data_IF_315225200766
#
_entry.id   IF_315225200766
#
_cell.length_a   1.000
_cell.length_b   1.000
_cell.length_c   1.000
_cell.angle_alpha   90.00
_cell.angle_beta   90.00
_cell.angle_gamma   90.00
#
_symmetry.space_group_name_H-M   'P 1'
#
loop_
_entity.id
_entity.type
_entity.pdbx_description
1 polymer ?
#
# COMPACT_ATOMS: atom_id res chain seq x y z
N UNK A 1 47.84 -3.76 -8.66
CA UNK A 1 48.02 -2.30 -8.41
C UNK A 1 46.30 -1.97 -9.34
N UNK A 2 45.82 -2.52 -10.35
CA UNK A 2 45.02 -2.03 -11.22
C UNK A 2 43.35 -2.72 -10.44
N UNK A 3 43.09 -3.32 -9.53
CA UNK A 3 41.91 -3.98 -9.02
C UNK A 3 41.50 -2.71 -7.70
N UNK A 4 42.75 -2.08 -6.96
CA UNK A 4 42.90 -1.03 -5.83
C UNK A 4 42.32 0.08 -6.75
N UNK A 5 42.52 0.51 -7.99
CA UNK A 5 42.05 1.70 -8.64
C UNK A 5 40.72 1.44 -8.89
N UNK A 6 40.14 0.35 -9.39
CA UNK A 6 38.96 0.35 -9.98
C UNK A 6 37.96 0.65 -9.18
N UNK A 7 38.16 0.06 -7.79
CA UNK A 7 37.49 -0.41 -6.55
C UNK A 7 37.70 1.17 -5.82
N UNK A 8 38.77 2.29 -6.14
CA UNK A 8 38.51 3.74 -5.76
C UNK A 8 37.55 4.49 -6.37
N UNK A 9 37.65 4.36 -7.57
CA UNK A 9 36.41 4.39 -8.81
C UNK A 9 34.84 4.61 -8.47
N UNK A 10 34.77 3.09 -7.93
CA UNK A 10 33.43 2.37 -7.94
C UNK A 10 33.19 3.40 -6.51
N UNK A 11 33.72 3.03 -5.95
CA UNK A 11 33.51 3.86 -4.44
C UNK A 11 33.57 5.51 -4.50
N UNK A 12 33.89 6.34 -5.31
CA UNK A 12 33.81 7.72 -5.57
C UNK A 12 32.82 7.72 -6.42
N UNK A 13 32.77 7.45 -7.23
CA UNK A 13 30.84 7.35 -7.76
C UNK A 13 30.01 7.10 -7.07
N UNK A 14 29.72 6.00 -6.10
CA UNK A 14 28.74 5.69 -5.67
C UNK A 14 28.83 7.05 -4.46
N UNK A 15 30.19 7.59 -3.80
CA UNK A 15 29.94 9.06 -3.43
C UNK A 15 29.12 10.00 -3.30
N UNK A 16 29.72 10.01 -5.48
CA UNK A 16 29.05 11.31 -5.75
C UNK A 16 28.04 11.43 -6.29
N UNK A 17 27.42 9.96 -6.39
CA UNK A 17 25.97 9.26 -6.54
C UNK A 17 25.06 9.85 -5.47
N UNK A 18 25.73 9.27 -4.31
CA UNK A 18 25.14 9.49 -2.59
C UNK A 18 25.14 10.90 -2.09
N UNK A 19 25.75 12.01 -2.85
CA UNK A 19 25.82 13.33 -2.82
C UNK A 19 24.82 13.84 -3.79
N UNK A 20 25.02 13.41 -4.81
CA UNK A 20 23.73 14.11 -6.55
C UNK A 20 22.50 13.77 -5.59
N UNK A 21 21.63 14.13 -4.60
CA UNK A 21 20.16 14.07 -4.30
C UNK A 21 20.21 15.60 -5.40
N UNK A 22 19.00 15.80 -6.38
CA UNK A 22 18.88 16.53 -7.10
C UNK A 22 18.19 17.91 -5.96
N UNK A 23 19.07 18.85 -5.48
CA UNK A 23 18.23 20.21 -4.58
C UNK A 23 17.34 21.02 -5.74
N UNK A 24 16.35 20.49 -5.28
CA UNK A 24 14.78 21.42 -5.59
C UNK A 24 15.48 22.32 -5.27
N UNK A 25 15.81 23.85 -5.56
CA UNK A 25 15.22 25.25 -5.06
C UNK A 25 14.40 25.62 -5.00
N UNK A 26 14.22 25.38 -3.60
CA UNK A 26 12.72 25.95 -3.06
C UNK A 26 12.64 25.93 -1.90
N UNK A 27 11.93 26.24 -1.31
CA UNK A 27 12.11 26.20 0.83
C UNK A 27 11.55 25.21 0.95
N UNK A 28 12.35 25.27 2.01
CA UNK A 28 12.18 23.87 3.30
C UNK A 28 10.90 24.07 4.11
N UNK A 29 9.99 23.42 4.01
CA UNK A 29 8.88 24.08 5.48
C UNK A 29 9.08 22.54 5.97
N UNK A 30 9.47 22.95 7.86
CA UNK A 30 9.52 22.07 8.71
C UNK A 30 8.60 22.48 10.28
N UNK A 31 8.22 21.85 10.75
CA UNK A 31 8.16 22.15 11.77
C UNK A 31 8.75 22.73 13.14
N UNK A 32 8.92 23.94 13.50
CA UNK A 32 9.61 24.03 14.73
C UNK A 32 9.58 23.26 16.08
N UNK A 33 10.55 22.71 16.50
CA UNK A 33 10.38 21.85 17.40
C UNK A 33 10.42 20.49 16.98
N UNK A 34 9.36 19.98 17.65
CA UNK A 34 8.64 18.88 17.28
C UNK A 34 8.73 18.28 15.91
N UNK A 35 9.34 18.09 15.27
CA UNK A 35 9.49 17.39 13.36
C UNK A 35 9.22 15.76 13.49
N UNK A 36 8.52 15.53 14.47
CA UNK A 36 8.19 13.69 14.24
C UNK A 36 6.97 13.79 13.58
N UNK A 37 6.57 12.20 12.93
CA UNK A 37 5.58 11.78 11.75
C UNK A 37 4.66 12.20 12.56
N UNK A 38 4.15 11.94 13.71
CA UNK A 38 2.78 11.82 14.40
C UNK A 38 2.31 13.60 13.90
N UNK A 39 3.30 14.61 13.99
CA UNK A 39 2.70 15.82 14.11
C UNK A 39 2.55 16.30 12.76
N UNK A 40 3.52 15.75 11.79
CA UNK A 40 2.81 15.75 10.34
C UNK A 40 1.66 15.48 9.78
N UNK A 41 0.88 14.04 10.25
CA UNK A 41 -0.70 12.91 10.34
C UNK A 41 -1.03 14.42 10.90
N UNK A 42 -0.86 15.02 11.98
CA UNK A 42 -2.17 15.79 12.69
C UNK A 42 -2.16 17.32 12.11
N UNK A 43 -0.81 17.59 11.80
CA UNK A 43 -0.81 19.04 11.90
C UNK A 43 0.10 19.54 10.31
N UNK A 44 0.23 18.60 9.35
CA UNK A 44 0.44 19.08 8.30
C UNK A 44 -0.03 20.25 7.23
N UNK A 45 -1.62 20.38 7.26
CA UNK A 45 -2.07 21.37 6.64
C UNK A 45 -1.88 22.48 7.01
N UNK A 46 -1.42 22.98 8.14
CA UNK A 46 -0.93 24.36 8.83
C UNK A 46 0.40 24.70 7.56
N UNK A 47 1.52 23.55 7.72
CA UNK A 47 2.91 24.13 6.58
C UNK A 47 1.92 23.86 4.84
N UNK A 48 1.12 23.65 4.72
CA UNK A 48 0.79 23.43 3.37
C UNK A 48 -0.09 24.57 2.97
N UNK A 49 -0.76 25.22 4.26
CA UNK A 49 -1.42 26.55 3.56
C UNK A 49 -0.45 27.51 3.54
N UNK A 50 0.62 27.60 4.14
CA UNK A 50 1.77 28.11 4.10
C UNK A 50 2.49 28.43 2.99
N UNK A 51 2.51 27.38 2.30
CA UNK A 51 3.39 26.85 1.45
C UNK A 51 2.07 27.04 -0.35
N UNK A 52 1.12 27.04 -0.33
CA UNK A 52 0.07 27.22 -1.40
C UNK A 52 0.47 28.28 -2.44
N UNK A 53 1.17 29.75 -1.93
CA UNK A 53 1.31 30.95 -2.85
C UNK A 53 2.93 30.17 -3.61
N UNK A 54 3.67 29.91 -2.89
CA UNK A 54 5.11 29.55 -3.73
C UNK A 54 5.65 27.81 -3.42
N UNK A 55 6.12 27.94 -4.63
CA UNK A 55 6.93 25.76 -4.66
C UNK A 55 7.48 25.97 -3.33
N UNK A 56 7.03 25.14 -2.78
CA UNK A 56 8.31 24.70 -1.31
C UNK A 56 8.29 23.34 -1.01
N UNK A 57 9.43 22.34 -0.36
CA UNK A 57 9.87 20.85 -0.23
C UNK A 57 9.41 20.80 1.40
N UNK A 58 8.62 19.71 1.66
CA UNK A 58 8.56 19.51 2.89
C UNK A 58 8.99 18.02 3.56
N UNK A 59 8.90 17.46 4.59
CA UNK A 59 9.37 16.31 4.79
C UNK A 59 8.51 15.01 3.98
N UNK A 60 9.34 14.33 3.82
CA UNK A 60 8.60 12.88 2.88
C UNK A 60 7.95 12.02 3.60
N UNK A 61 7.24 10.94 4.33
CA UNK A 61 6.90 9.99 5.09
C UNK A 61 7.88 9.11 4.61
N UNK A 62 7.75 8.85 3.51
CA UNK A 62 8.65 7.28 2.81
C UNK A 62 10.24 7.10 2.82
N UNK A 63 10.60 8.37 2.27
CA UNK A 63 11.97 9.14 2.49
C UNK A 63 12.23 10.32 3.01
N UNK A 64 13.19 10.08 3.92
CA UNK A 64 13.61 11.34 4.80
C UNK A 64 14.59 12.61 4.33
N UNK A 65 15.23 11.68 3.28
CA UNK A 65 16.36 12.17 2.60
C UNK A 65 16.09 12.55 1.38
N UNK A 66 14.88 12.69 0.65
CA UNK A 66 14.40 13.05 -0.01
C UNK A 66 12.69 13.59 -0.18
N UNK A 67 12.89 15.62 0.29
CA UNK A 67 11.68 15.54 0.95
C UNK A 67 10.53 15.93 -0.24
N UNK A 68 9.37 16.07 -0.30
CA UNK A 68 8.07 15.99 -1.33
C UNK A 68 8.22 17.49 -1.83
N UNK A 69 8.51 17.90 -2.91
CA UNK A 69 7.75 19.17 -3.17
C UNK A 69 7.11 19.42 -3.75
N UNK A 70 6.32 20.54 -3.44
CA UNK A 70 4.55 20.76 -3.65
C UNK A 70 4.73 22.05 -4.49
N UNK A 71 4.24 22.07 -5.35
CA UNK A 71 3.95 23.06 -6.41
C UNK A 71 2.20 23.45 -6.60
N UNK A 72 2.01 24.67 -6.31
CA UNK A 72 1.42 25.68 -6.56
C UNK A 72 0.26 24.97 -7.72
N UNK A 73 -1.21 25.01 -7.90
CA UNK A 73 -1.83 23.99 -9.01
C UNK A 73 -1.35 25.13 -10.22
N UNK A 74 -1.07 26.24 -9.98
CA UNK A 74 -0.44 27.38 -11.03
C UNK A 74 0.35 27.03 -12.39
N UNK A 75 1.51 25.82 -11.35
CA UNK A 75 2.18 25.14 -12.14
C UNK A 75 1.50 23.86 -13.19
N UNK A 76 0.30 23.35 -12.71
CA UNK A 76 0.11 22.51 -13.16
C UNK A 76 -0.27 22.17 -14.84
N UNK A 77 -0.22 22.98 -15.62
CA UNK A 77 -0.42 23.17 -17.21
C UNK A 77 1.29 22.67 -17.46
N UNK A 78 1.98 23.87 -16.88
CA UNK A 78 3.81 24.06 -17.13
C UNK A 78 4.06 22.63 -16.70
N UNK A 79 3.58 21.71 -16.16
CA UNK A 79 3.98 20.52 -15.24
C UNK A 79 3.85 19.36 -16.13
N UNK A 80 2.74 19.32 -16.79
CA UNK A 80 1.79 18.77 -17.55
C UNK A 80 2.32 18.47 -19.11
N UNK A 81 2.70 19.70 -19.45
CA UNK A 81 3.17 20.03 -21.04
C UNK A 81 4.74 19.78 -21.13
N UNK A 82 5.39 19.19 -19.50
CA UNK A 82 6.77 19.44 -19.98
C UNK A 82 7.58 18.25 -20.35
N UNK A 83 8.10 18.19 -21.14
CA UNK A 83 9.52 17.81 -21.77
C UNK A 83 10.14 16.39 -20.56
N UNK A 84 10.22 15.11 -21.11
CA UNK A 84 10.12 14.25 -20.68
C UNK A 84 11.58 14.11 -19.99
N UNK A 85 12.61 14.60 -20.44
CA UNK A 85 13.91 14.93 -20.13
C UNK A 85 13.86 16.31 -18.83
N UNK A 86 13.31 16.42 -18.80
CA UNK A 86 13.19 17.20 -17.46
C UNK A 86 11.71 16.83 -16.36
N UNK A 87 10.96 16.24 -16.89
CA UNK A 87 9.79 15.41 -15.98
C UNK A 87 9.37 14.18 -16.47
N UNK A 88 9.81 13.31 -15.83
CA UNK A 88 9.69 11.83 -16.52
C UNK A 88 8.37 10.65 -15.04
N UNK A 89 7.18 11.07 -15.82
CA UNK A 89 6.29 10.21 -15.26
C UNK A 89 6.40 8.73 -15.33
N UNK A 90 6.90 8.18 -17.10
CA UNK A 90 6.85 6.53 -16.70
C UNK A 90 8.03 6.30 -15.72
N UNK A 91 9.22 7.05 -15.81
CA UNK A 91 10.29 6.70 -14.74
C UNK A 91 10.20 7.06 -13.42
N UNK A 92 9.17 7.98 -12.77
CA UNK A 92 8.55 7.60 -11.65
C UNK A 92 7.65 6.51 -11.37
N UNK A 93 6.77 6.63 -12.29
CA UNK A 93 6.22 5.32 -12.40
C UNK A 93 6.90 4.01 -12.25
N UNK A 94 7.61 3.65 -13.05
CA UNK A 94 8.57 2.58 -12.77
C UNK A 94 9.54 2.33 -11.50
N UNK A 95 9.78 3.58 -11.00
CA UNK A 95 10.53 3.82 -9.41
C UNK A 95 9.56 3.31 -8.16
N UNK A 96 8.51 3.72 -8.33
CA UNK A 96 7.13 3.19 -7.68
C UNK A 96 6.90 2.08 -7.61
N UNK A 97 6.85 1.45 -8.56
CA UNK A 97 5.91 0.53 -9.48
C UNK A 97 6.65 -0.77 -9.26
N UNK A 98 7.75 -1.13 -8.50
CA UNK A 98 8.72 -2.23 -8.29
C UNK A 98 7.62 -2.79 -7.14
N UNK A 99 6.54 -2.77 -6.85
CA UNK A 99 5.47 -3.21 -6.29
C UNK A 99 4.45 -3.76 -6.77
N UNK A 100 3.45 -3.12 -7.81
CA UNK A 100 2.63 -4.21 -8.58
C UNK A 100 3.09 -3.92 -10.22
N UNK A 101 4.38 -3.77 -10.08
CA UNK A 101 4.76 -4.57 -11.67
C UNK A 101 5.72 -5.59 -11.60
N UNK A 102 5.89 -6.20 -10.08
CA UNK A 102 6.76 -7.38 -9.78
C UNK A 102 5.44 -8.65 -10.47
N UNK A 103 5.38 -9.54 -10.83
CA UNK A 103 5.18 -10.03 -11.60
C UNK A 103 4.41 -10.94 -10.36
N UNK A 104 5.00 -11.12 -8.76
CA UNK A 104 4.45 -10.99 -7.64
C UNK A 104 3.20 -11.11 -7.46
N UNK A 105 2.90 -9.88 -7.85
CA UNK A 105 1.33 -9.68 -7.51
C UNK A 105 0.27 -10.34 -8.69
N UNK A 106 0.57 -9.27 -9.64
CA UNK A 106 -0.18 -9.38 -11.02
C UNK A 106 -0.93 -11.23 -11.48
N UNK A 107 0.54 -12.11 -11.49
CA UNK A 107 0.11 -13.45 -11.54
C UNK A 107 -1.33 -14.30 -10.18
N UNK A 108 -0.84 -14.34 -9.32
CA UNK A 108 -2.11 -14.35 -8.62
C UNK A 108 -2.97 -13.21 -8.75
N UNK A 109 -3.46 -12.44 -8.73
CA UNK A 109 -4.68 -12.14 -8.76
C UNK A 109 -5.09 -12.59 -10.12
N UNK A 110 -4.26 -12.54 -11.20
CA UNK A 110 -4.90 -13.53 -12.74
C UNK A 110 -5.62 -14.57 -12.78
N UNK A 111 -4.18 -15.84 -11.73
CA UNK A 111 -4.96 -16.80 -11.45
C UNK A 111 -6.38 -17.22 -10.28
N UNK A 112 -6.13 -15.83 -9.36
CA UNK A 112 -7.39 -16.15 -8.40
C UNK A 112 -8.63 -15.65 -9.46
N UNK A 113 -8.38 -14.93 -10.38
CA UNK A 113 -9.65 -14.23 -10.96
C UNK A 113 -10.23 -15.52 -12.00
N UNK A 114 -9.29 -16.24 -12.71
CA UNK A 114 -9.49 -17.37 -13.77
C UNK A 114 -10.36 -18.28 -12.10
N UNK A 115 -9.96 -18.59 -11.46
CA UNK A 115 -10.27 -19.84 -10.20
C UNK A 115 -11.67 -19.46 -10.09
N UNK A 116 -12.07 -17.95 -9.65
CA UNK A 116 -12.99 -17.08 -9.31
C UNK A 116 -14.16 -17.66 -10.25
N UNK A 117 -13.80 -17.04 -11.69
CA UNK A 117 -14.67 -17.68 -13.10
C UNK A 117 -15.16 -19.09 -12.80
N UNK A 118 -14.05 -20.17 -13.14
CA UNK A 118 -14.38 -21.26 -12.91
C UNK A 118 -15.01 -21.90 -11.66
N UNK A 119 -15.34 -21.43 -10.42
CA UNK A 119 -16.02 -21.71 -9.36
C UNK A 119 -17.50 -21.41 -9.05
N UNK A 120 -16.94 -19.80 -9.69
CA UNK A 120 -18.78 -19.37 -9.42
C UNK A 120 -19.74 -18.87 -10.93
N UNK A 121 -19.22 -19.41 -11.99
CA UNK A 121 -19.91 -19.61 -12.97
C UNK A 121 -20.84 -21.23 -12.74
N UNK A 122 -21.49 -20.92 -12.85
CA UNK A 122 -22.61 -22.39 -13.05
C UNK A 122 -22.06 -22.79 -14.40
N UNK A 123 -22.61 -24.22 -14.57
CA UNK A 123 -22.54 -25.21 -15.71
C UNK A 123 -23.76 -24.16 -16.40
N UNK A 124 -23.07 -24.47 -17.89
CA UNK A 124 -23.98 -23.97 -18.97
C UNK A 124 -23.87 -24.55 -20.11
N UNK A 125 -24.93 -25.68 -19.99
CA UNK A 125 -25.38 -26.59 -20.94
C UNK A 125 -26.21 -25.97 -22.16
N UNK A 126 -26.60 -25.28 -21.81
CA UNK A 126 -27.45 -24.21 -22.93
C UNK A 126 -27.81 -22.48 -22.08
N UNK A 127 -28.57 -22.00 -22.75
CA UNK A 127 -29.46 -20.74 -21.67
C UNK A 127 -29.10 -20.85 -19.99
N UNK A 128 -28.15 -20.67 -19.64
CA UNK A 128 -28.54 -20.28 -18.20
C UNK A 128 -28.71 -18.91 -17.57
N UNK A 129 -30.33 -18.86 -17.00
CA UNK A 129 -30.09 -18.07 -15.89
C UNK A 129 -29.32 -17.18 -14.96
N UNK A 130 -28.49 -16.56 -14.54
CA UNK A 130 -27.78 -16.43 -13.48
C UNK A 130 -28.26 -14.37 -13.05
N UNK A 131 -27.80 -14.73 -11.91
CA UNK A 131 -28.01 -13.83 -10.85
C UNK A 131 -26.53 -13.28 -10.61
N UNK A 132 -26.28 -11.87 -12.27
CA UNK A 132 -24.48 -11.12 -12.13
C UNK A 132 -24.64 -10.58 -10.94
N UNK A 133 -25.31 -10.13 -9.87
CA UNK A 133 -24.91 -9.00 -9.32
C UNK A 133 -24.15 -10.06 -7.89
N UNK A 134 -24.82 -11.38 -7.59
CA UNK A 134 -24.34 -12.93 -6.61
C UNK A 134 -22.84 -12.63 -7.49
N UNK A 135 -22.43 -13.46 -8.56
CA UNK A 135 -21.62 -13.37 -8.77
C UNK A 135 -20.21 -12.66 -9.17
N UNK A 136 -20.64 -11.57 -9.53
CA UNK A 136 -19.26 -10.28 -9.90
C UNK A 136 -18.80 -9.97 -8.32
N UNK A 137 -20.06 -10.05 -7.40
CA UNK A 137 -19.59 -9.55 -5.70
C UNK A 137 -18.64 -10.74 -5.21
N UNK A 138 -19.08 -12.10 -5.35
CA UNK A 138 -18.40 -13.44 -5.47
C UNK A 138 -17.21 -13.68 -5.62
N UNK A 139 -16.92 -12.86 -7.03
CA UNK A 139 -15.46 -12.83 -7.19
C UNK A 139 -14.51 -11.58 -7.50
N UNK A 140 -15.68 -10.64 -7.31
CA UNK A 140 -14.51 -9.62 -6.21
C UNK A 140 -14.45 -9.73 -4.90
N UNK A 141 -14.94 -10.41 -4.17
CA UNK A 141 -14.35 -10.26 -2.91
C UNK A 141 -13.29 -11.60 -2.96
N UNK A 142 -13.60 -12.92 -3.61
CA UNK A 142 -12.07 -13.64 -3.70
C UNK A 142 -10.61 -13.02 -3.79
N UNK A 143 -10.62 -12.06 -5.07
CA UNK A 143 -10.02 -11.32 -5.70
C UNK A 143 -9.54 -10.56 -4.23
N UNK A 144 -10.38 -9.73 -3.50
CA UNK A 144 -10.14 -8.62 -2.72
C UNK A 144 -9.50 -9.31 -1.32
N UNK A 145 -9.69 -10.37 -0.86
CA UNK A 145 -9.23 -11.33 -0.13
C UNK A 145 -7.67 -11.84 -0.26
N UNK A 146 -7.75 -11.89 -1.62
CA UNK A 146 -6.39 -12.68 -2.22
C UNK A 146 -5.67 -11.60 -2.07
N UNK A 147 -5.53 -10.26 -2.74
CA UNK A 147 -4.75 -8.96 -2.30
C UNK A 147 -4.36 -8.70 -0.94
N UNK A 148 -5.54 -8.37 0.09
CA UNK A 148 -5.46 -8.12 1.47
C UNK A 148 -4.46 -9.19 2.68
N UNK A 149 -5.32 -10.06 2.32
CA UNK A 149 -4.80 -11.47 2.85
C UNK A 149 -4.28 -12.58 2.72
N UNK A 150 -4.00 -12.53 1.24
CA UNK A 150 -3.40 -13.99 0.90
C UNK A 150 -3.97 -15.22 0.62
N UNK A 151 -3.53 -16.32 -0.12
CA UNK A 151 -3.74 -17.61 -0.34
C UNK A 151 -4.95 -17.69 0.78
N UNK A 152 -3.93 -18.24 2.38
CA UNK A 152 -5.04 -19.20 2.95
C UNK A 152 -6.38 -18.47 3.86
N UNK A 153 -6.65 -17.58 3.38
CA UNK A 153 -8.09 -16.98 3.41
C UNK A 153 -8.98 -16.65 2.48
N UNK A 154 -8.81 -16.91 1.01
CA UNK A 154 -9.25 -16.77 0.10
C UNK A 154 -10.47 -17.37 -0.23
N UNK A 155 -10.41 -18.69 0.58
CA UNK A 155 -11.57 -19.67 0.71
C UNK A 155 -12.12 -19.79 2.62
N UNK A 156 -13.63 -20.44 2.37
CA UNK A 156 -13.99 -21.12 3.70
C UNK A 156 -14.53 -19.77 4.50
N UNK A 157 -14.19 -19.46 5.75
CA UNK A 157 -15.98 -18.80 6.64
C UNK A 157 -15.05 -17.17 6.46
N UNK A 158 -14.15 -17.46 6.12
CA UNK A 158 -13.51 -15.99 6.19
C UNK A 158 -13.82 -15.01 4.67
N UNK A 159 -14.23 -15.60 4.15
CA UNK A 159 -15.09 -15.11 2.58
C UNK A 159 -16.12 -14.70 2.58
N UNK A 160 -17.06 -16.14 3.39
CA UNK A 160 -18.17 -15.62 3.68
C UNK A 160 -18.32 -14.22 4.62
N UNK A 161 -17.39 -14.38 6.14
CA UNK A 161 -17.44 -12.86 6.44
C UNK A 161 -17.27 -11.53 6.08
N UNK A 162 -16.10 -11.76 5.33
CA UNK A 162 -15.82 -10.53 4.09
C UNK A 162 -17.04 -10.03 3.23
N UNK A 163 -17.66 -11.22 3.06
CA UNK A 163 -19.12 -10.74 2.16
C UNK A 163 -20.34 -10.62 2.80
N UNK A 164 -20.23 -11.17 3.56
CA UNK A 164 -21.73 -10.82 4.70
C UNK A 164 -21.10 -9.08 5.41
N UNK A 165 -19.65 -8.76 5.55
CA UNK A 165 -19.59 -7.54 6.84
C UNK A 165 -20.08 -6.71 6.11
N UNK A 166 -20.60 -6.72 5.14
CA UNK A 166 -21.15 -4.90 4.55
C UNK A 166 -22.61 -5.03 4.78
N UNK A 167 -23.50 -5.96 5.07
CA UNK A 167 -24.70 -6.56 5.13
C UNK A 167 -24.76 -6.63 7.10
N UNK A 168 -24.05 -6.79 7.47
CA UNK A 168 -23.54 -7.25 9.00
C UNK A 168 -23.52 -5.81 9.76
N UNK A 169 -22.70 -5.04 8.87
CA UNK A 169 -22.48 -4.27 9.33
C UNK A 169 -23.74 -2.71 9.25
N UNK A 170 -24.50 -2.58 8.01
CA UNK A 170 -25.66 -2.18 8.07
C UNK A 170 -26.71 -2.39 8.82
N UNK A 171 -26.83 -3.40 8.89
CA UNK A 171 -27.79 -4.31 10.04
C UNK A 171 -27.79 -3.86 11.39
N UNK A 172 -26.10 -4.11 11.74
CA UNK A 172 -25.99 -3.98 13.46
C UNK A 172 -26.40 -2.93 14.07
N UNK A 173 -26.56 -1.32 13.72
CA UNK A 173 -27.22 -0.06 14.18
C UNK A 173 -28.57 -0.03 14.72
N UNK A 174 -29.30 -0.87 13.39
CA UNK A 174 -30.78 -1.05 13.73
C UNK A 174 -31.21 -1.86 14.57
N UNK A 175 -30.30 -2.86 14.84
CA UNK A 175 -30.51 -3.93 15.55
C UNK A 175 -29.95 -3.29 17.23
N UNK A 176 -28.96 -2.61 17.31
CA UNK A 176 -28.59 -2.25 18.23
C UNK A 176 -29.53 -0.86 19.05
N UNK A 177 -30.29 -0.21 18.00
CA UNK A 177 -31.05 0.77 18.41
C UNK A 177 -32.42 0.50 18.78
N UNK A 178 -32.81 -0.94 18.25
CA UNK A 178 -34.15 -1.24 18.69
C UNK A 178 -34.22 -2.10 19.94
N UNK A 179 -32.79 -2.96 20.28
CA UNK A 179 -32.73 -3.44 21.22
C UNK A 179 -32.71 -3.40 22.62
N UNK A 180 -31.40 -1.97 22.49
CA UNK A 180 -30.84 -1.51 23.59
C UNK A 180 -31.10 0.13 23.63
N UNK A 181 -31.47 0.71 24.66
CA UNK A 181 -31.72 2.41 24.75
C UNK A 181 -30.40 2.60 25.16
N UNK A 182 -30.28 4.00 24.89
CA UNK A 182 -29.26 5.05 24.42
C UNK A 182 -27.77 4.63 25.17
N UNK A 183 -28.49 4.28 26.84
CA UNK A 183 -27.12 4.16 27.82
C UNK A 183 -26.90 3.01 27.91
N UNK A 184 -27.43 1.83 27.66
CA UNK A 184 -26.83 0.76 27.33
C UNK A 184 -26.63 -0.05 26.32
N UNK A 185 -26.36 0.70 24.83
CA UNK A 185 -25.48 0.68 23.96
C UNK A 185 -24.08 0.38 23.87
N UNK A 186 -23.57 0.54 24.42
CA UNK A 186 -22.00 -0.28 24.94
C UNK A 186 -21.80 -1.03 25.42
N UNK A 187 -23.01 -2.08 25.78
CA UNK A 187 -22.76 -3.30 26.23
C UNK A 187 -23.32 -4.52 25.37
N UNK A 188 -23.77 -4.04 23.81
CA UNK A 188 -23.93 -4.47 23.01
C UNK A 188 -23.06 -5.03 22.11
N UNK A 189 -21.90 -4.79 22.35
CA UNK A 189 -20.53 -5.11 21.76
C UNK A 189 -20.28 -6.62 22.51
N UNK A 190 -20.73 -6.70 24.31
CA UNK A 190 -20.10 -8.33 24.79
C UNK A 190 -21.42 -8.75 24.42
N UNK A 191 -23.02 -9.12 23.74
CA UNK A 191 -24.07 -10.01 24.01
C UNK A 191 -24.33 -9.97 22.70
N UNK A 192 -24.09 -9.24 21.35
CA UNK A 192 -24.56 -9.31 20.23
C UNK A 192 -23.49 -10.48 19.34
N UNK A 193 -23.79 -11.61 18.85
CA UNK A 193 -23.08 -12.28 17.85
C UNK A 193 -22.47 -11.57 16.66
N UNK A 194 -22.96 -10.80 16.33
CA UNK A 194 -22.67 -10.02 15.36
C UNK A 194 -21.99 -8.86 15.31
N UNK A 195 -20.68 -8.79 16.35
CA UNK A 195 -19.93 -8.11 16.77
C UNK A 195 -18.41 -9.10 16.84
N UNK A 196 -18.87 -9.93 17.55
CA UNK A 196 -17.37 -11.30 17.59
C UNK A 196 -16.16 -11.17 16.41
N UNK A 197 -14.96 -11.20 16.86
CA UNK A 197 -14.45 -10.94 16.59
C UNK A 197 -13.22 -11.41 15.51
N UNK A 198 -14.10 -10.99 13.92
CA UNK A 198 -13.10 -11.72 12.95
C UNK A 198 -11.34 -11.81 13.13
N UNK A 199 -11.29 -11.13 13.99
CA UNK A 199 -9.88 -11.11 14.84
C UNK A 199 -8.82 -12.33 14.72
N UNK A 200 -9.88 -13.49 15.28
CA UNK A 200 -9.82 -14.82 15.56
C UNK A 200 -9.06 -15.36 14.29
N UNK A 201 -9.37 -15.41 13.39
CA UNK A 201 -9.39 -15.40 11.90
C UNK A 201 -8.12 -15.27 11.57
N UNK A 202 -7.49 -14.19 11.78
CA UNK A 202 -6.10 -13.57 11.51
C UNK A 202 -5.26 -14.26 11.77
N UNK A 203 -5.38 -14.46 13.16
CA UNK A 203 -4.68 -14.66 14.51
C UNK A 203 -3.17 -15.66 14.06
N UNK A 204 -4.30 -17.23 13.51
CA UNK A 204 -3.37 -18.14 12.84
C UNK A 204 -2.40 -17.57 11.65
N UNK A 205 -2.94 -16.68 10.54
CA UNK A 205 -2.19 -16.20 9.79
C UNK A 205 -1.16 -15.40 9.81
N UNK A 206 -1.24 -14.42 10.93
CA UNK A 206 -0.30 -13.17 11.25
C UNK A 206 0.56 -13.61 12.31
N UNK A 207 0.60 -14.74 13.09
CA UNK A 207 1.25 -15.47 14.22
C UNK A 207 2.35 -16.28 12.93
N UNK A 208 2.03 -16.82 12.52
CA UNK A 208 2.52 -17.64 11.45
C UNK A 208 3.44 -16.45 10.21
N UNK A 209 3.25 -15.39 9.75
CA UNK A 209 4.06 -14.30 9.46
C UNK A 209 4.68 -13.95 9.99
N UNK A 210 4.85 -13.03 11.11
CA UNK A 210 5.20 -13.24 12.22
C UNK A 210 6.49 -14.07 12.28
N UNK A 211 6.10 -15.29 12.56
CA UNK A 211 7.10 -15.89 12.97
C UNK A 211 8.03 -17.01 11.49
N UNK A 212 7.31 -16.54 10.71
CA UNK A 212 8.39 -16.71 9.10
C UNK A 212 9.23 -15.25 8.90
N UNK A 213 8.61 -14.12 9.39
CA UNK A 213 9.91 -12.84 9.62
C UNK A 213 10.54 -13.50 10.46
N UNK A 214 10.43 -13.83 11.50
CA UNK A 214 11.67 -13.78 12.87
C UNK A 214 12.19 -15.29 12.30
N UNK A 215 12.10 -15.85 11.83
CA UNK A 215 12.76 -17.20 11.61
C UNK A 215 13.09 -17.54 9.92
N UNK A 216 13.17 -16.45 9.24
CA UNK A 216 13.95 -15.88 7.57
C UNK A 216 15.15 -15.49 8.09
N UNK A 217 16.08 -16.53 7.51
CA UNK A 217 17.95 -16.65 7.99
C UNK A 217 17.75 -15.18 7.12
N UNK A 218 18.23 -14.18 7.94
CA UNK A 218 18.60 -12.58 7.59
C UNK A 218 18.49 -12.33 6.36
N UNK A 219 17.56 -11.92 5.62
CA UNK A 219 17.69 -12.72 4.28
C UNK A 219 18.28 -12.40 3.52
N UNK A 220 19.36 -13.06 3.14
CA UNK A 220 20.77 -12.86 1.93
C UNK A 220 19.83 -13.33 0.67
N UNK A 221 18.86 -13.30 0.00
CA UNK A 221 18.30 -12.83 -0.93
C UNK A 221 17.93 -11.41 -1.43
N UNK A 222 16.17 -11.35 -0.52
CA UNK A 222 16.28 -9.89 -0.47
C UNK A 222 16.87 -8.82 0.16
N UNK A 223 17.73 -9.10 0.93
CA UNK A 223 18.85 -8.24 1.37
C UNK A 223 20.07 -7.96 0.51
N UNK A 224 20.77 -9.25 0.06
CA UNK A 224 21.52 -8.95 -1.04
C UNK A 224 20.73 -8.41 -2.23
N UNK A 225 19.72 -8.85 -2.49
CA UNK A 225 19.20 -7.96 -3.79
C UNK A 225 18.47 -6.33 -3.52
N UNK A 226 18.34 -6.30 -1.77
CA UNK A 226 18.34 -4.84 -1.44
C UNK A 226 19.79 -4.81 -1.32
N UNK A 227 20.70 -5.03 -1.16
CA UNK A 227 22.05 -4.83 -1.35
C UNK A 227 22.73 -4.28 -2.42
N UNK A 228 22.08 -5.39 -3.61
CA UNK A 228 22.49 -4.97 -5.08
C UNK A 228 21.95 -4.63 -6.11
N UNK A 229 20.91 -4.02 -5.55
CA UNK A 229 20.09 -2.90 -6.50
C UNK A 229 20.41 -1.94 -5.25
N UNK A 230 20.85 -1.67 -3.59
CA UNK A 230 21.19 -0.61 -3.56
C UNK A 230 22.08 -0.48 -4.17
N UNK A 231 23.49 -1.09 -4.41
CA UNK A 231 24.67 -1.49 -5.29
C UNK A 231 24.40 -0.82 -6.57
N UNK A 232 23.36 -1.15 -7.15
CA UNK A 232 23.46 -0.41 -8.57
C UNK A 232 22.85 0.55 -8.36
N UNK A 233 21.64 1.02 -7.72
CA UNK A 233 20.71 2.54 -7.43
C UNK A 233 22.07 3.52 -6.72
N UNK A 234 23.27 2.79 -5.87
CA UNK A 234 24.11 3.65 -5.70
C UNK A 234 25.23 3.63 -7.03
N UNK A 235 25.66 2.72 -8.06
CA UNK A 235 25.86 3.06 -9.31
C UNK A 235 24.67 3.03 -10.30
N UNK A 236 23.56 4.60 -9.86
CA UNK A 236 23.03 5.32 -10.50
C UNK A 236 23.27 6.79 -10.46
#
# INVERSE_FOLDING_TARGET
MTATLILIIAIAAVWLRAISAPKINATYFAFEGDNSANRYIAEAGSLLAQGYEKPFTMRNASDPKRPVAILPLRYLEEVRNAPQSKLSFPLFMEKTDHVLQSDGIIQPIQDEVTNAFNKEMPPCPGWTSINPYHLIAQSFARIATRVLVGPELCEGRWLTLSRDYINSANKAPGVVRHKYPPWLRWVAKYIEPSVHNGAELFRPVLEARIAELDNAPPQAAGRKERSASRLHEDAI
#
